data_IF_805222515958
#
_entry.id   IF_805222515958
#
_cell.length_a   1.000
_cell.length_b   1.000
_cell.length_c   1.000
_cell.angle_alpha   90.00
_cell.angle_beta   90.00
_cell.angle_gamma   90.00
#
_symmetry.space_group_name_H-M   'P 1'
#
loop_
_entity.id
_entity.type
_entity.pdbx_description
1 polymer ?
#
# COMPACT_ATOMS: atom_id res chain seq x y z
N UNK A 1 19.05 2.81 7.39
CA UNK A 1 18.00 2.13 6.01
C UNK A 1 17.00 2.33 6.21
N UNK A 2 15.91 2.77 6.71
CA UNK A 2 14.80 2.01 6.79
C UNK A 2 13.11 3.09 6.35
N UNK A 3 13.39 4.54 6.89
CA UNK A 3 12.57 5.13 6.02
C UNK A 3 12.12 5.71 4.35
N UNK A 4 13.50 5.27 4.04
CA UNK A 4 14.11 5.49 2.57
C UNK A 4 12.65 5.61 1.43
N UNK A 5 11.94 3.76 1.68
CA UNK A 5 11.09 3.76 0.94
C UNK A 5 9.52 4.53 1.49
N UNK A 6 9.47 4.90 2.64
CA UNK A 6 8.40 5.50 2.96
C UNK A 6 8.17 7.23 2.75
N UNK A 7 9.49 8.07 2.46
CA UNK A 7 9.99 8.57 2.15
C UNK A 7 9.79 9.21 0.58
N UNK A 8 10.53 8.46 -0.57
CA UNK A 8 10.14 8.41 -1.56
C UNK A 8 8.38 7.99 -1.56
N UNK A 9 7.81 6.74 -1.55
CA UNK A 9 6.42 7.02 -1.23
C UNK A 9 6.02 8.21 -1.23
N UNK A 10 5.61 8.98 -0.06
CA UNK A 10 5.03 10.42 -0.17
C UNK A 10 5.40 10.94 -0.56
N UNK A 11 7.11 11.26 -1.73
CA UNK A 11 7.60 12.55 -2.08
C UNK A 11 7.87 12.13 -3.38
N UNK A 12 7.85 11.04 -4.23
CA UNK A 12 8.36 11.51 -5.62
C UNK A 12 7.25 11.48 -6.47
N UNK A 13 8.30 12.20 -7.44
CA UNK A 13 7.19 13.05 -8.87
C UNK A 13 6.68 12.19 -9.49
N UNK A 14 6.68 10.48 -9.22
CA UNK A 14 6.27 9.57 -10.30
C UNK A 14 5.56 8.81 -9.51
N UNK A 15 5.31 8.88 -8.40
CA UNK A 15 4.52 7.86 -7.70
C UNK A 15 3.02 8.39 -7.77
N UNK A 16 2.17 7.02 -8.08
CA UNK A 16 0.85 7.31 -8.22
C UNK A 16 0.03 6.28 -7.14
N UNK A 17 -1.10 6.83 -7.35
CA UNK A 17 -2.38 6.19 -6.02
C UNK A 17 -1.79 4.76 -6.42
N UNK A 18 -1.88 3.77 -5.20
CA UNK A 18 -1.65 2.19 -5.33
C UNK A 18 -0.60 1.59 -5.71
N UNK A 19 0.50 2.41 -5.53
CA UNK A 19 1.50 1.70 -5.88
C UNK A 19 2.39 1.29 -4.61
N UNK A 20 3.37 0.24 -4.88
CA UNK A 20 4.11 -0.33 -3.58
C UNK A 20 5.34 -0.34 -3.77
N UNK A 21 6.53 0.56 -2.71
CA UNK A 21 7.56 0.37 -2.49
C UNK A 21 8.56 -0.25 -1.20
N UNK A 22 9.33 -0.27 -1.58
CA UNK A 22 10.09 -1.71 -0.88
C UNK A 22 11.74 -1.05 -1.33
N UNK A 23 12.57 -1.71 -0.43
CA UNK A 23 13.88 -1.80 -0.60
C UNK A 23 14.37 -2.80 -1.79
N UNK A 24 14.98 -2.18 -2.75
CA UNK A 24 15.85 -3.31 -3.53
C UNK A 24 15.87 -4.53 -3.45
N UNK A 25 16.96 -4.58 -2.19
CA UNK A 25 17.28 -6.21 -1.88
C UNK A 25 17.01 -6.75 -1.15
N UNK A 26 16.10 -8.00 -1.38
CA UNK A 26 15.23 -8.89 -0.44
C UNK A 26 14.46 -8.39 0.46
N UNK A 27 13.82 -7.20 -0.41
CA UNK A 27 12.83 -6.35 0.26
C UNK A 27 13.09 -5.90 1.91
N UNK A 28 14.72 -5.97 2.47
CA UNK A 28 15.32 -5.71 3.37
C UNK A 28 16.20 -4.44 3.75
N UNK A 29 16.96 -4.23 2.71
CA UNK A 29 17.68 -3.33 2.45
C UNK A 29 18.38 -2.73 0.87
N UNK A 30 18.91 -1.51 0.95
CA UNK A 30 19.13 -0.87 -0.75
C UNK A 30 18.10 0.37 -0.27
N UNK A 31 18.31 0.83 -2.22
CA UNK A 31 17.07 1.93 -2.23
C UNK A 31 15.84 1.70 -2.60
N UNK A 32 15.09 2.82 -2.62
CA UNK A 32 13.36 2.78 -2.96
C UNK A 32 13.50 1.95 -4.50
N UNK A 33 12.77 0.78 -4.51
CA UNK A 33 12.23 0.74 -5.59
C UNK A 33 10.56 0.38 -5.73
N UNK A 34 10.29 0.42 -6.89
CA UNK A 34 8.60 -0.18 -7.10
C UNK A 34 8.77 -1.83 -7.04
N UNK A 35 7.96 -2.55 -6.36
CA UNK A 35 7.81 -3.77 -6.10
C UNK A 35 6.29 -4.28 -6.26
N UNK A 36 6.46 -5.49 -6.72
CA UNK A 36 5.13 -6.03 -7.14
C UNK A 36 4.86 -6.71 -5.61
N UNK A 37 3.85 -6.28 -5.01
CA UNK A 37 2.78 -6.48 -4.26
C UNK A 37 2.75 -8.49 -4.12
N UNK A 38 2.20 -8.87 -3.10
CA UNK A 38 1.75 -10.76 -2.84
C UNK A 38 0.31 -10.70 -3.68
N UNK A 39 0.33 -11.74 -4.25
CA UNK A 39 -0.98 -11.95 -5.32
C UNK A 39 -2.12 -11.85 -4.46
N UNK A 40 -2.40 -12.59 -3.07
CA UNK A 40 -3.58 -11.83 -2.01
C UNK A 40 -3.89 -10.58 -1.91
N UNK A 41 -3.08 -9.42 -1.58
CA UNK A 41 -2.73 -8.27 -1.74
C UNK A 41 -3.62 -7.56 -2.55
N UNK A 42 -3.53 -8.28 -3.65
CA UNK A 42 -4.12 -7.35 -5.26
C UNK A 42 -5.87 -8.00 -5.65
N UNK A 43 -6.17 -8.64 -4.82
CA UNK A 43 -6.98 -9.22 -4.27
C UNK A 43 -8.50 -8.32 -3.85
N UNK A 44 -9.39 -7.85 -5.00
CA UNK A 44 -10.45 -6.40 -5.11
C UNK A 44 -11.40 -7.15 -3.84
N UNK A 45 -11.57 -8.53 -4.26
CA UNK A 45 -13.03 -9.46 -3.20
C UNK A 45 -12.82 -9.88 -1.74
N UNK A 46 -11.72 -9.34 -1.75
CA UNK A 46 -10.75 -9.85 -0.41
C UNK A 46 -10.64 -8.18 0.17
N UNK A 47 -10.39 -7.05 -0.47
CA UNK A 47 -10.03 -5.90 0.15
C UNK A 47 -11.42 -5.39 0.41
N UNK A 48 -12.67 -5.65 -0.45
CA UNK A 48 -13.75 -5.14 -0.24
C UNK A 48 -14.59 -5.56 1.05
N UNK A 49 -14.56 -6.90 1.25
CA UNK A 49 -14.74 -7.52 2.42
C UNK A 49 -13.93 -7.11 3.44
N UNK A 50 -13.22 -7.06 3.79
CA UNK A 50 -11.90 -6.95 5.18
C UNK A 50 -12.45 -4.88 5.54
N UNK A 51 -12.46 -3.95 4.15
CA UNK A 51 -12.83 -2.68 4.25
C UNK A 51 -14.18 -2.53 5.35
N UNK A 52 -15.35 -3.31 5.09
CA UNK A 52 -16.37 -3.32 5.35
C UNK A 52 -16.35 -4.12 6.57
N UNK A 53 -15.71 -4.96 6.90
CA UNK A 53 -15.23 -5.28 8.23
C UNK A 53 -15.27 -4.18 9.29
N UNK A 54 -14.31 -3.63 8.52
CA UNK A 54 -12.87 -2.90 9.57
C UNK A 54 -14.34 -1.27 9.42
N UNK A 55 -14.77 -1.00 9.07
CA UNK A 55 -15.90 0.49 9.13
C UNK A 55 -17.13 0.09 10.25
N UNK A 56 -17.46 -1.73 9.90
CA UNK A 56 -18.09 -1.98 10.86
C UNK A 56 -17.33 -2.21 12.46
N UNK A 57 -16.25 -2.78 12.64
CA UNK A 57 -15.26 -2.94 13.66
C UNK A 57 -14.89 -1.63 14.50
N UNK A 58 -15.15 -0.73 13.58
CA UNK A 58 -14.54 0.19 14.09
C UNK A 58 -15.75 1.71 14.33
N UNK A 59 -17.00 1.83 13.96
CA UNK A 59 -17.77 2.08 14.21
C UNK A 59 -18.04 3.39 13.31
N UNK A 60 -17.62 3.47 11.95
CA UNK A 60 -17.35 4.44 11.74
C UNK A 60 -17.52 3.89 9.82
N UNK A 61 -18.21 5.45 9.10
CA UNK A 61 -18.38 4.97 7.54
C UNK A 61 -17.96 5.91 6.61
N UNK A 62 -16.96 5.17 5.38
CA UNK A 62 -16.59 5.86 4.25
C UNK A 62 -17.36 6.12 3.22
N UNK A 63 -18.05 6.89 2.69
CA UNK A 63 -18.35 7.34 1.30
C UNK A 63 -17.37 8.33 0.65
N UNK A 64 -16.96 6.71 0.05
CA UNK A 64 -16.12 7.04 -0.91
C UNK A 64 -16.49 6.63 -2.58
N UNK A 65 -16.43 8.17 -2.87
CA UNK A 65 -16.92 8.23 -4.88
C UNK A 65 -15.80 7.82 -5.40
N UNK A 66 -15.45 6.73 -6.26
CA UNK A 66 -14.89 6.03 -6.96
C UNK A 66 -14.33 6.75 -8.59
#
# INVERSE_FOLDING_TARGET
MGALPTLYAATGREVEGGDFFGPKHLKTFGYPVREDPSEQSKSETGAKKLWTLSERLAHLSFDIKK
#
